data_IF_523054675567
#
_entry.id   IF_523054675567
#
_cell.length_a   1.000
_cell.length_b   1.000
_cell.length_c   1.000
_cell.angle_alpha   90.00
_cell.angle_beta   90.00
_cell.angle_gamma   90.00
#
_symmetry.space_group_name_H-M   'P 1'
#
loop_
_entity.id
_entity.type
_entity.pdbx_description
1 polymer ?
#
# COMPACT_ATOMS: atom_id res chain seq x y z
N UNK A 1 57.45 27.19 37.16
CA UNK A 1 57.51 25.81 36.50
C UNK A 1 55.76 25.31 36.57
N UNK A 2 55.29 25.80 35.73
CA UNK A 2 53.49 25.84 35.36
C UNK A 2 53.48 24.91 34.26
N UNK A 3 52.84 23.40 34.30
CA UNK A 3 52.05 22.93 33.34
C UNK A 3 51.01 23.39 33.23
N UNK A 4 51.23 23.69 31.73
CA UNK A 4 49.89 23.67 30.76
C UNK A 4 49.25 22.65 30.39
N UNK A 5 48.05 22.43 30.48
CA UNK A 5 47.85 21.01 29.65
C UNK A 5 46.57 21.73 28.91
N UNK A 6 46.20 21.36 27.30
CA UNK A 6 45.12 21.40 26.88
C UNK A 6 43.56 20.79 27.27
N UNK A 7 42.98 22.01 27.37
CA UNK A 7 41.06 21.03 27.24
C UNK A 7 40.62 21.11 26.14
N UNK A 8 41.05 20.38 25.17
CA UNK A 8 40.44 19.90 23.97
C UNK A 8 39.86 18.31 24.05
N UNK A 9 39.09 17.97 24.21
CA UNK A 9 38.54 16.90 24.37
C UNK A 9 36.87 16.54 24.54
N UNK A 10 36.19 17.94 24.64
CA UNK A 10 34.79 17.73 24.65
C UNK A 10 33.85 18.27 23.58
N UNK A 11 34.25 18.29 22.30
CA UNK A 11 33.45 19.32 21.53
C UNK A 11 33.38 18.09 20.33
N UNK A 12 33.59 17.05 19.95
CA UNK A 12 33.76 16.26 18.62
C UNK A 12 32.29 15.39 18.28
N UNK A 13 31.41 14.88 19.47
CA UNK A 13 30.33 14.15 19.43
C UNK A 13 28.89 14.91 19.07
N UNK A 14 28.81 16.31 18.62
CA UNK A 14 27.59 16.92 18.43
C UNK A 14 27.49 17.44 16.86
N UNK A 15 28.69 16.86 16.16
CA UNK A 15 29.07 17.82 14.66
C UNK A 15 28.28 17.02 13.42
N UNK A 16 28.37 15.81 13.77
CA UNK A 16 28.01 14.23 12.81
C UNK A 16 26.34 14.05 12.42
N UNK A 17 25.44 14.42 13.22
CA UNK A 17 23.99 14.30 12.35
C UNK A 17 23.66 15.44 11.80
N UNK A 18 23.94 16.37 12.41
CA UNK A 18 23.28 17.99 11.24
C UNK A 18 23.92 17.66 9.95
N UNK A 19 25.73 17.36 9.48
CA UNK A 19 25.77 17.37 8.00
C UNK A 19 25.30 16.13 7.76
N UNK A 20 24.92 14.85 8.64
CA UNK A 20 24.21 13.76 7.58
C UNK A 20 23.04 14.09 7.21
N UNK A 21 22.15 14.89 8.02
CA UNK A 21 20.76 15.33 7.50
C UNK A 21 20.83 16.06 6.18
N UNK A 22 21.41 17.18 6.23
CA UNK A 22 22.21 17.77 5.32
C UNK A 22 22.31 17.33 3.87
N UNK A 23 23.23 15.78 4.13
CA UNK A 23 23.57 15.20 2.96
C UNK A 23 22.71 14.48 2.27
N UNK A 24 21.40 13.94 3.23
CA UNK A 24 20.05 13.07 2.35
C UNK A 24 19.73 14.20 1.64
N UNK A 25 19.39 15.22 2.77
CA UNK A 25 18.51 16.08 1.93
C UNK A 25 19.39 16.62 0.28
N UNK A 26 20.11 17.08 0.28
CA UNK A 26 21.54 17.07 -1.20
C UNK A 26 20.92 16.08 -2.47
N UNK A 27 21.03 14.82 -1.54
CA UNK A 27 21.09 13.79 -2.57
C UNK A 27 19.90 13.22 -3.06
N UNK A 28 18.47 13.46 -1.95
CA UNK A 28 17.41 13.84 -2.37
C UNK A 28 16.77 14.75 -3.42
N UNK A 29 17.18 16.06 -3.17
CA UNK A 29 16.67 17.33 -3.99
C UNK A 29 17.59 17.06 -5.57
N UNK A 30 19.19 16.51 -5.41
CA UNK A 30 19.69 16.68 -6.81
C UNK A 30 19.67 15.01 -7.37
N UNK A 31 19.06 14.09 -6.58
CA UNK A 31 18.76 12.46 -6.98
C UNK A 31 17.22 12.39 -8.06
N UNK A 32 17.36 11.25 -8.94
CA UNK A 32 15.96 10.33 -9.35
C UNK A 32 15.72 9.35 -7.73
N UNK A 33 14.34 9.02 -8.52
CA UNK A 33 13.98 8.00 -7.53
C UNK A 33 14.59 7.04 -6.98
N UNK A 34 15.66 6.85 -7.37
CA UNK A 34 17.15 5.88 -6.68
C UNK A 34 18.20 6.58 -5.86
N UNK A 35 17.42 7.95 -5.72
CA UNK A 35 18.73 8.46 -4.87
C UNK A 35 19.33 8.39 -3.61
N UNK A 36 18.72 7.34 -2.84
CA UNK A 36 18.31 7.14 -1.50
C UNK A 36 18.07 5.41 -1.37
N UNK A 37 18.80 4.95 -0.41
CA UNK A 37 18.15 3.27 -0.54
C UNK A 37 17.29 3.41 0.60
N UNK A 38 16.04 2.72 0.66
CA UNK A 38 14.83 2.29 1.66
C UNK A 38 15.15 2.91 2.80
N UNK A 39 16.08 2.55 3.86
CA UNK A 39 16.22 2.71 5.12
C UNK A 39 17.15 4.43 5.36
N UNK A 40 17.30 4.86 4.02
CA UNK A 40 17.70 6.62 3.98
C UNK A 40 16.99 7.38 3.40
N UNK A 41 15.40 6.53 3.00
CA UNK A 41 14.74 7.50 2.20
C UNK A 41 13.12 7.45 3.87
N UNK A 42 13.36 6.39 4.42
CA UNK A 42 12.72 6.16 6.16
C UNK A 42 13.37 7.06 6.64
N UNK A 43 14.56 6.91 6.58
CA UNK A 43 15.24 7.80 7.72
C UNK A 43 14.69 9.52 7.84
N UNK A 44 15.19 9.66 6.53
CA UNK A 44 14.72 11.54 5.89
C UNK A 44 12.97 11.36 6.07
N UNK A 45 12.15 10.46 6.18
CA UNK A 45 10.76 11.11 6.78
C UNK A 45 10.55 10.57 8.19
N UNK A 46 11.63 10.29 8.86
CA UNK A 46 11.40 10.62 10.60
C UNK A 46 11.94 11.76 10.59
N UNK A 47 12.99 12.68 9.76
CA UNK A 47 12.90 14.24 10.27
C UNK A 47 11.90 14.60 10.92
N UNK A 48 11.06 14.35 9.87
CA UNK A 48 9.67 15.14 10.24
C UNK A 48 9.24 15.49 11.65
N UNK A 49 9.25 14.52 12.20
CA UNK A 49 8.68 14.17 13.36
C UNK A 49 9.81 14.27 14.42
N UNK A 50 11.30 13.59 14.61
CA UNK A 50 12.24 13.54 15.18
C UNK A 50 13.62 14.23 15.02
N UNK A 51 13.56 15.61 15.60
CA UNK A 51 14.00 16.70 15.38
C UNK A 51 15.63 16.68 15.57
N UNK A 52 15.89 15.53 16.45
CA UNK A 52 17.66 15.71 16.82
C UNK A 52 18.38 13.72 17.29
N UNK A 53 18.80 13.97 17.02
CA UNK A 53 19.33 12.44 16.96
C UNK A 53 19.77 11.56 15.63
N UNK A 54 20.34 10.37 16.22
CA UNK A 54 20.61 9.39 14.56
C UNK A 54 19.16 8.79 14.83
N UNK A 55 19.05 8.77 13.32
CA UNK A 55 17.31 7.70 13.18
C UNK A 55 17.62 7.06 12.19
N UNK A 56 18.89 6.68 11.71
CA UNK A 56 19.54 5.41 10.86
C UNK A 56 19.01 4.20 11.35
N UNK A 57 19.69 4.04 12.89
CA UNK A 57 19.16 3.02 13.73
C UNK A 57 17.57 2.59 13.94
N UNK A 58 16.48 3.53 13.87
CA UNK A 58 15.40 3.42 14.02
C UNK A 58 14.71 3.05 12.92
N UNK A 59 15.05 3.66 11.51
CA UNK A 59 14.35 3.23 10.33
C UNK A 59 14.93 1.59 9.87
N UNK A 60 16.46 1.44 10.18
CA UNK A 60 16.74 -0.50 9.65
C UNK A 60 16.28 -0.99 10.83
N UNK A 61 15.57 -0.83 12.26
CA UNK A 61 14.51 -1.68 13.09
C UNK A 61 13.47 -1.98 12.64
N UNK A 62 13.11 -0.59 12.39
CA UNK A 62 11.69 -0.53 11.47
C UNK A 62 11.68 -1.61 10.36
N UNK A 63 12.67 -1.35 9.40
CA UNK A 63 12.73 -2.29 8.04
C UNK A 63 12.89 -3.87 8.44
N UNK A 64 14.01 -4.13 9.42
CA UNK A 64 14.22 -5.41 9.99
C UNK A 64 13.08 -5.89 10.69
N UNK A 65 11.66 -5.19 11.55
CA UNK A 65 10.68 -6.00 12.00
C UNK A 65 9.71 -6.14 11.18
N UNK A 66 9.21 -5.02 10.03
CA UNK A 66 8.20 -5.02 9.02
C UNK A 66 8.68 -5.83 7.85
N UNK A 67 9.95 -5.91 7.67
CA UNK A 67 10.44 -6.70 6.37
C UNK A 67 10.35 -5.84 4.71
N UNK A 68 10.02 -4.53 4.56
CA UNK A 68 10.69 -3.50 3.86
C UNK A 68 9.91 -2.08 4.19
N UNK A 69 10.27 -1.18 3.28
CA UNK A 69 9.80 0.17 3.11
C UNK A 69 8.61 0.17 3.10
N UNK A 70 7.73 -0.54 2.11
CA UNK A 70 6.31 -0.51 1.43
C UNK A 70 5.24 -0.94 2.86
N UNK A 71 5.88 -2.16 3.33
CA UNK A 71 5.22 -2.58 4.79
C UNK A 71 5.38 -2.04 5.87
N UNK A 72 6.91 -1.06 6.06
CA UNK A 72 6.60 -0.08 7.43
C UNK A 72 5.59 0.96 6.67
N UNK A 73 5.45 1.26 5.61
CA UNK A 73 4.17 2.35 5.26
C UNK A 73 2.73 1.92 5.06
N UNK A 74 2.99 0.75 5.25
CA UNK A 74 1.34 0.27 5.10
C UNK A 74 1.24 -0.58 6.57
N UNK A 75 2.02 -0.34 7.41
CA UNK A 75 2.04 -0.80 9.15
C UNK A 75 0.78 -0.34 9.65
N UNK A 76 0.11 -0.45 10.67
CA UNK A 76 -0.68 -0.23 11.57
C UNK A 76 0.13 0.62 12.34
N UNK A 77 -0.82 1.96 12.29
CA UNK A 77 0.22 2.98 13.71
C UNK A 77 0.23 2.89 14.97
N UNK A 78 -0.68 1.58 15.06
CA UNK A 78 -0.64 1.16 16.62
C UNK A 78 0.35 0.16 16.87
N UNK A 79 1.35 -0.79 15.46
CA UNK A 79 2.07 -1.67 15.31
C UNK A 79 3.40 -0.81 15.69
N UNK A 80 3.18 0.70 14.20
CA UNK A 80 4.41 1.44 14.55
C UNK A 80 4.98 2.11 16.07
N UNK A 81 3.95 2.12 16.29
CA UNK A 81 4.33 2.67 18.23
C UNK A 81 4.64 1.39 19.11
N UNK A 82 4.61 0.25 18.49
CA UNK A 82 5.11 -0.28 20.01
C UNK A 82 7.00 -0.39 19.31
N UNK A 83 7.48 -0.34 18.43
CA UNK A 83 9.20 0.32 18.27
C UNK A 83 9.52 1.23 19.33
N UNK A 84 10.47 0.16 19.80
CA UNK A 84 11.14 1.59 20.87
C UNK A 84 11.59 2.56 19.63
N UNK A 85 11.40 4.02 19.99
CA UNK A 85 11.71 5.15 19.76
C UNK A 85 10.57 5.69 18.44
N UNK A 86 9.61 5.16 18.26
CA UNK A 86 8.45 5.15 17.54
C UNK A 86 7.46 6.00 17.84
N UNK A 87 7.37 7.40 18.36
CA UNK A 87 6.07 8.13 19.27
C UNK A 87 4.91 8.20 18.00
N UNK A 88 4.04 9.05 18.57
CA UNK A 88 2.88 9.24 18.17
C UNK A 88 3.20 9.96 16.49
N UNK A 89 3.38 10.97 16.79
CA UNK A 89 4.04 12.01 15.62
C UNK A 89 4.70 11.34 14.65
N UNK A 90 5.99 10.08 15.13
CA UNK A 90 6.72 9.48 14.22
C UNK A 90 5.72 8.57 13.18
N UNK A 91 4.52 7.96 13.59
CA UNK A 91 3.71 6.54 13.50
C UNK A 91 2.71 7.69 12.61
N UNK A 92 1.97 8.76 12.79
CA UNK A 92 1.23 9.66 11.95
C UNK A 92 1.92 10.22 10.72
N UNK A 93 3.21 10.92 10.71
CA UNK A 93 4.28 11.34 9.43
C UNK A 93 4.09 10.37 8.90
N UNK A 94 4.43 8.70 8.99
CA UNK A 94 4.55 7.84 7.66
C UNK A 94 3.38 7.25 7.63
N UNK A 95 2.06 7.25 8.53
CA UNK A 95 0.74 7.19 7.97
C UNK A 95 0.31 8.30 7.06
N UNK A 96 0.73 9.34 7.41
CA UNK A 96 0.35 10.32 6.47
C UNK A 96 0.81 10.00 4.88
N UNK A 97 1.99 9.75 4.90
CA UNK A 97 3.35 9.62 3.50
C UNK A 97 2.13 8.38 3.11
N UNK A 98 1.93 7.62 3.82
CA UNK A 98 0.82 6.20 2.84
C UNK A 98 -0.36 6.63 2.55
N UNK A 99 -1.12 7.39 2.70
CA UNK A 99 -2.20 8.08 3.12
C UNK A 99 -1.96 8.90 1.39
N UNK A 100 -0.86 9.86 1.21
CA UNK A 100 -0.71 10.29 0.48
C UNK A 100 -0.53 9.71 -1.09
N UNK A 101 0.43 8.96 -0.84
CA UNK A 101 0.03 7.80 -1.77
C UNK A 101 -0.71 7.05 -2.37
N UNK A 102 -1.67 6.61 -1.82
CA UNK A 102 -2.84 5.99 -2.03
C UNK A 102 -3.56 7.33 -2.63
N UNK A 103 -3.63 8.10 -2.48
CA UNK A 103 -4.62 8.85 -3.15
C UNK A 103 -4.03 9.33 -4.25
N UNK A 104 -2.51 9.39 -4.49
CA UNK A 104 -2.31 9.78 -5.79
C UNK A 104 -2.33 8.49 -6.57
N UNK A 105 -1.97 7.60 -6.31
CA UNK A 105 -2.71 6.29 -7.26
C UNK A 105 -3.82 6.37 -7.32
N UNK A 106 -4.80 5.92 -6.58
CA UNK A 106 -6.43 6.57 -6.75
C UNK A 106 -6.72 7.55 -7.93
N UNK A 107 -6.13 8.31 -8.09
CA UNK A 107 -6.25 9.60 -8.81
C UNK A 107 -5.89 9.11 -10.32
N UNK A 108 -4.96 8.33 -10.15
CA UNK A 108 -4.28 8.13 -11.77
C UNK A 108 -5.43 6.97 -12.27
N UNK A 109 -6.49 6.34 -11.36
CA UNK A 109 -6.90 5.20 -11.99
C UNK A 109 -8.67 5.98 -12.05
N UNK A 110 -8.73 7.24 -11.76
CA UNK A 110 -10.22 7.60 -11.61
C UNK A 110 -10.78 8.41 -13.07
N UNK A 111 -10.21 8.87 -13.51
CA UNK A 111 -10.25 9.68 -14.95
C UNK A 111 -9.82 9.13 -16.35
N UNK A 112 -9.58 7.79 -15.69
CA UNK A 112 -9.16 6.73 -16.81
C UNK A 112 -9.92 5.58 -17.20
N UNK A 113 -10.26 5.15 -18.69
CA UNK A 113 -11.20 4.03 -18.70
C UNK A 113 -9.63 2.37 -17.69
N UNK A 114 -10.40 2.01 -17.17
CA UNK A 114 -9.32 0.70 -16.29
C UNK A 114 -8.79 0.27 -17.39
N UNK A 115 -9.32 -0.24 -18.18
CA UNK A 115 -8.56 -1.74 -18.68
C UNK A 115 -7.43 -0.90 -20.07
N UNK A 116 -7.72 0.99 -20.30
CA UNK A 116 -6.77 1.38 -20.63
C UNK A 116 -5.13 2.05 -19.97
N UNK A 117 -5.66 1.80 -18.90
CA UNK A 117 -4.60 2.11 -18.13
C UNK A 117 -4.30 0.66 -16.76
N UNK A 118 -4.30 -0.40 -16.77
CA UNK A 118 -4.19 -1.78 -16.28
C UNK A 118 -3.63 -1.40 -15.34
N UNK A 119 -1.98 -0.89 -15.42
CA UNK A 119 -1.15 -1.34 -14.89
C UNK A 119 -1.26 -0.01 -13.57
N UNK A 120 -1.82 0.41 -13.69
CA UNK A 120 -1.96 2.21 -12.99
C UNK A 120 -3.16 1.77 -11.93
N UNK A 121 -3.87 0.66 -12.54
CA UNK A 121 -5.05 0.08 -11.63
C UNK A 121 -4.23 -1.02 -10.56
N UNK A 122 -3.36 -1.83 -11.22
CA UNK A 122 -2.52 -2.58 -10.47
C UNK A 122 -1.99 -2.31 -9.31
N UNK A 123 -0.91 -1.44 -9.60
CA UNK A 123 -0.42 0.18 -9.03
C UNK A 123 -1.09 0.57 -7.53
N UNK A 124 -2.74 0.61 -8.11
CA UNK A 124 -3.04 1.53 -6.90
C UNK A 124 -3.74 0.16 -6.16
N UNK A 125 -3.63 -1.04 -6.38
CA UNK A 125 -4.43 -2.15 -5.88
C UNK A 125 -2.93 -2.69 -5.05
N UNK A 126 -1.97 -2.76 -5.67
CA UNK A 126 -0.83 -2.85 -4.76
C UNK A 126 -0.66 -2.17 -3.51
N UNK A 127 -0.39 -0.73 -3.66
CA UNK A 127 -0.52 0.13 -2.60
C UNK A 127 -1.52 0.12 -1.50
N UNK A 128 -2.48 0.24 -1.83
CA UNK A 128 -3.22 -0.03 -1.33
C UNK A 128 -4.19 -1.46 -0.41
N UNK A 129 -3.40 -2.75 -1.19
CA UNK A 129 -4.03 -3.77 -0.21
C UNK A 129 -2.59 -4.81 -0.09
N UNK A 130 -1.26 -4.86 -0.77
CA UNK A 130 -0.51 -6.03 -1.03
C UNK A 130 -0.06 -6.16 0.52
N UNK A 131 -0.13 -5.20 1.32
CA UNK A 131 1.05 -5.13 2.91
C UNK A 131 -0.45 -5.47 3.86
N UNK A 132 -1.46 -5.84 3.75
CA UNK A 132 -2.77 -6.10 4.80
C UNK A 132 -2.81 -6.90 5.54
N UNK A 133 -3.05 -7.08 6.29
CA UNK A 133 -2.74 -8.38 7.54
C UNK A 133 -3.51 -8.84 7.87
N UNK A 134 -5.04 -8.39 7.32
CA UNK A 134 -6.44 -9.29 6.89
C UNK A 134 -6.81 -9.18 5.40
N UNK A 135 -7.74 -10.09 5.41
CA UNK A 135 -8.34 -9.85 3.82
C UNK A 135 -9.00 -9.02 3.95
N UNK A 136 -9.43 -8.14 2.49
CA UNK A 136 -10.08 -7.31 2.39
C UNK A 136 -10.75 -7.50 0.85
N UNK A 137 -11.97 -7.73 0.16
CA UNK A 137 -12.84 -7.79 -0.69
C UNK A 137 -13.51 -6.75 -1.22
N UNK A 138 -13.28 -6.34 -2.61
CA UNK A 138 -13.17 -5.29 -3.41
C UNK A 138 -14.13 -5.48 -4.45
N UNK A 139 -15.05 -4.12 -4.35
CA UNK A 139 -15.61 -4.01 -6.06
C UNK A 139 -15.20 -3.25 -6.76
N UNK A 140 -14.71 -2.89 -7.87
CA UNK A 140 -15.01 -1.81 -8.80
C UNK A 140 -15.60 -1.94 -10.14
N UNK A 141 -16.63 -1.07 -9.65
CA UNK A 141 -17.88 -0.60 -10.73
C UNK A 141 -17.81 0.02 -11.83
N UNK A 142 -17.74 -0.16 -12.84
CA UNK A 142 -16.91 0.13 -14.44
C UNK A 142 -18.95 0.61 -15.21
N UNK A 143 -18.49 2.10 -16.01
CA UNK A 143 -19.38 2.20 -16.51
C UNK A 143 -19.47 1.57 -18.20
N UNK A 144 -20.25 1.67 -18.81
CA UNK A 144 -20.05 1.22 -20.28
C UNK A 144 -18.82 2.10 -21.19
N UNK A 145 -18.15 2.86 -20.72
CA UNK A 145 -17.01 3.33 -21.16
C UNK A 145 -15.62 2.42 -20.28
N UNK A 146 -15.86 1.28 -19.37
CA UNK A 146 -15.11 1.09 -18.61
C UNK A 146 -14.28 1.90 -17.72
N UNK A 147 -15.32 3.10 -16.91
CA UNK A 147 -14.30 4.33 -16.53
C UNK A 147 -14.94 3.73 -14.86
N UNK A 148 -13.74 3.70 -13.86
CA UNK A 148 -14.55 3.29 -11.88
C UNK A 148 -15.71 4.06 -11.83
N UNK A 149 -16.59 3.72 -11.54
CA UNK A 149 -17.87 4.45 -10.78
C UNK A 149 -17.60 4.45 -9.56
N UNK A 150 -17.66 3.11 -8.82
CA UNK A 150 -16.91 3.25 -7.56
C UNK A 150 -16.15 1.97 -7.01
N UNK A 151 -15.70 2.18 -6.33
CA UNK A 151 -14.50 1.27 -5.71
C UNK A 151 -15.45 0.76 -4.08
N UNK A 152 -16.15 -0.46 -4.21
CA UNK A 152 -16.95 -0.53 -3.02
C UNK A 152 -16.10 -1.86 -2.56
N UNK A 153 -16.21 -1.27 -1.14
CA UNK A 153 -15.64 -2.29 -0.10
C UNK A 153 -16.68 -3.29 0.83
N UNK A 154 -16.41 -4.55 -0.03
CA UNK A 154 -17.68 -5.70 0.63
C UNK A 154 -17.31 -6.24 1.74
N UNK A 155 -16.04 -6.29 2.25
CA UNK A 155 -15.84 -6.94 3.55
C UNK A 155 -14.47 -7.09 3.98
N UNK A 156 -13.85 -7.09 5.08
CA UNK A 156 -12.75 -6.86 5.61
C UNK A 156 -13.05 -8.18 6.77
N UNK A 157 -12.11 -8.91 6.70
CA UNK A 157 -11.58 -10.14 7.52
C UNK A 157 -11.11 -11.27 7.22
N UNK A 158 -11.34 -12.90 7.57
CA UNK A 158 -11.18 -14.10 7.15
C UNK A 158 -12.75 -14.30 6.21
N UNK A 159 -12.07 -14.47 4.81
CA UNK A 159 -13.34 -14.79 4.14
C UNK A 159 -14.15 -15.90 4.23
N UNK A 160 -14.11 -16.87 5.25
CA UNK A 160 -14.99 -17.55 6.07
C UNK A 160 -16.17 -16.56 6.72
N UNK A 161 -15.31 -15.59 6.99
CA UNK A 161 -16.86 -14.79 7.69
C UNK A 161 -17.35 -13.46 6.53
N UNK A 162 -16.82 -12.94 5.63
CA UNK A 162 -17.46 -12.49 4.42
C UNK A 162 -18.16 -13.04 3.25
N UNK A 163 -18.98 -13.93 3.79
CA UNK A 163 -19.78 -14.47 2.32
C UNK A 163 -20.21 -13.50 1.20
N UNK A 164 -19.00 -13.51 0.27
CA UNK A 164 -19.28 -12.64 -1.07
C UNK A 164 -20.47 -13.23 -1.65
N UNK A 165 -21.95 -12.18 -1.68
CA UNK A 165 -22.99 -12.93 -2.00
C UNK A 165 -23.16 -12.28 -3.88
N UNK A 166 -23.38 -13.10 -4.11
CA UNK A 166 -23.39 -12.97 -6.03
C UNK A 166 -24.83 -11.97 -5.83
N UNK A 167 -25.61 -11.82 -5.18
CA UNK A 167 -26.79 -10.64 -5.20
C UNK A 167 -26.53 -9.80 -5.03
N UNK A 168 -25.74 -9.23 -4.28
CA UNK A 168 -25.81 -8.12 -3.26
C UNK A 168 -24.69 -7.16 -4.24
N UNK A 169 -23.34 -8.10 -5.16
CA UNK A 169 -22.74 -7.63 -5.86
C UNK A 169 -23.59 -7.13 -7.03
N UNK A 170 -24.50 -7.79 -7.86
CA UNK A 170 -24.94 -7.35 -8.86
C UNK A 170 -26.24 -6.03 -8.49
N UNK A 171 -26.87 -6.68 -7.61
CA UNK A 171 -27.74 -5.37 -7.15
C UNK A 171 -27.20 -3.56 -6.89
N UNK A 172 -25.78 -3.92 -6.60
CA UNK A 172 -25.05 -2.48 -6.16
C UNK A 172 -25.03 -2.63 -7.45
N UNK A 173 -24.35 -3.39 -8.59
CA UNK A 173 -24.30 -2.64 -9.77
C UNK A 173 -25.49 -2.01 -10.64
N UNK A 174 -26.52 -2.52 -10.42
CA UNK A 174 -27.85 -2.10 -10.94
C UNK A 174 -28.17 -0.40 -10.19
N UNK A 175 -28.04 -0.47 -9.06
CA UNK A 175 -28.11 0.70 -8.22
C UNK A 175 -27.52 2.05 -8.45
N UNK A 176 -26.15 1.86 -9.07
CA UNK A 176 -25.02 2.66 -9.69
C UNK A 176 -25.06 2.78 -11.13
N UNK A 177 -25.81 2.00 -11.87
CA UNK A 177 -25.77 2.29 -13.19
C UNK A 177 -24.40 1.36 -13.78
N UNK A 178 -23.90 0.64 -13.13
CA UNK A 178 -22.63 0.01 -13.75
C UNK A 178 -22.89 -0.95 -14.65
N UNK A 179 -22.52 -1.01 -15.96
CA UNK A 179 -22.56 -2.47 -16.64
C UNK A 179 -21.29 -3.33 -16.75
N UNK A 180 -20.30 -3.24 -15.86
CA UNK A 180 -19.11 -4.30 -15.73
C UNK A 180 -18.48 -4.02 -13.99
N UNK A 181 -17.72 -4.82 -13.59
CA UNK A 181 -16.99 -5.26 -12.86
C UNK A 181 -15.99 -5.93 -12.48
N UNK A 182 -14.67 -5.17 -11.51
CA UNK A 182 -13.43 -6.32 -11.77
C UNK A 182 -13.74 -6.58 -9.86
N UNK A 183 -14.05 -8.04 -10.10
CA UNK A 183 -13.41 -8.34 -8.27
C UNK A 183 -12.29 -8.14 -8.34
N UNK A 184 -11.85 -7.81 -6.54
CA UNK A 184 -10.19 -7.53 -6.28
C UNK A 184 -10.14 -8.12 -4.54
N UNK A 185 -9.51 -9.19 -4.52
CA UNK A 185 -9.02 -9.26 -3.18
C UNK A 185 -7.57 -9.32 -2.54
N UNK A 186 -6.89 -9.05 -1.40
CA UNK A 186 -5.75 -9.72 -1.13
C UNK A 186 -5.25 -10.92 -0.28
N UNK A 187 -4.66 -11.59 -0.62
CA UNK A 187 -3.84 -12.61 0.34
C UNK A 187 -3.21 -12.14 1.83
N UNK A 188 -3.16 -12.03 2.76
CA UNK A 188 -2.07 -11.95 3.85
C UNK A 188 -0.98 -12.73 3.54
N UNK A 189 -1.32 -14.05 3.75
CA UNK A 189 -0.16 -14.79 2.94
C UNK A 189 0.78 -14.20 2.08
N UNK A 190 0.65 -13.52 1.51
CA UNK A 190 1.78 -12.77 0.06
C UNK A 190 1.16 -13.23 -1.22
N UNK A 191 0.97 -14.67 -1.16
CA UNK A 191 1.49 -15.47 -2.41
C UNK A 191 -0.48 -15.20 -2.93
N UNK A 192 -0.25 -14.55 -4.27
CA UNK A 192 -1.49 -14.44 -5.11
C UNK A 192 -2.26 -15.22 -5.50
N UNK A 193 -1.43 -16.58 -5.73
CA UNK A 193 -2.73 -17.85 -6.53
C UNK A 193 -3.60 -18.30 -5.75
N UNK A 194 -4.98 -18.22 -6.72
CA UNK A 194 -6.24 -18.41 -6.13
C UNK A 194 -6.56 -19.58 -5.39
N UNK A 195 -7.37 -19.58 -4.60
CA UNK A 195 -8.03 -20.83 -3.98
C UNK A 195 -9.02 -21.53 -4.99
N UNK A 196 -9.88 -22.44 -4.80
CA UNK A 196 -11.21 -23.05 -5.69
C UNK A 196 -12.06 -22.03 -5.38
N UNK A 197 -12.31 -21.54 -4.21
CA UNK A 197 -13.41 -20.66 -3.49
C UNK A 197 -13.07 -19.10 -4.33
N UNK A 198 -12.44 -18.43 -4.49
CA UNK A 198 -11.95 -17.35 -5.18
C UNK A 198 -12.35 -17.52 -6.89
N UNK A 199 -12.27 -19.31 -7.75
CA UNK A 199 -12.86 -19.03 -8.61
C UNK A 199 -14.07 -19.47 -8.71
N UNK A 200 -14.33 -20.38 -7.86
CA UNK A 200 -16.02 -20.96 -7.72
C UNK A 200 -17.21 -19.58 -7.27
N UNK A 201 -16.80 -18.95 -6.54
CA UNK A 201 -17.43 -17.41 -6.25
C UNK A 201 -17.39 -16.38 -7.96
N UNK A 202 -16.33 -16.10 -8.09
CA UNK A 202 -16.02 -15.30 -9.38
C UNK A 202 -16.81 -16.13 -10.48
N UNK A 203 -16.80 -17.45 -10.86
CA UNK A 203 -17.80 -17.91 -11.89
C UNK A 203 -19.12 -17.82 -11.20
N UNK A 204 -19.69 -18.27 -10.37
CA UNK A 204 -21.02 -17.51 -9.78
C UNK A 204 -21.63 -15.94 -10.12
N UNK A 205 -20.48 -15.18 -9.86
CA UNK A 205 -20.94 -13.85 -9.98
C UNK A 205 -20.90 -13.28 -11.42
N UNK A 206 -19.81 -14.24 -12.00
CA UNK A 206 -20.07 -13.75 -14.01
C UNK A 206 -21.35 -14.65 -14.30
N UNK A 207 -21.66 -15.61 -13.90
CA UNK A 207 -22.67 -16.45 -14.54
C UNK A 207 -24.16 -15.37 -14.23
N UNK A 208 -24.14 -14.90 -13.19
CA UNK A 208 -25.54 -14.17 -12.90
C UNK A 208 -25.08 -12.64 -13.30
N UNK A 209 -24.22 -11.85 -13.21
CA UNK A 209 -23.77 -10.92 -14.04
C UNK A 209 -24.29 -11.02 -15.74
N UNK A 210 -23.98 -12.04 -16.48
CA UNK A 210 -24.33 -12.40 -17.67
C UNK A 210 -25.34 -12.01 -18.02
N UNK A 211 -26.39 -13.20 -17.57
CA UNK A 211 -27.50 -12.88 -17.41
C UNK A 211 -28.82 -11.79 -17.07
N UNK A 212 -28.01 -10.72 -16.52
CA UNK A 212 -28.40 -9.97 -15.95
C UNK A 212 -27.80 -8.10 -16.77
N UNK A 213 -26.51 -8.81 -18.37
CA UNK A 213 -26.05 -7.21 -18.65
C UNK A 213 -24.97 -6.86 -17.85
N UNK A 214 -24.44 -7.66 -17.01
CA UNK A 214 -23.42 -6.89 -16.17
C UNK A 214 -21.99 -8.03 -16.10
N UNK A 215 -21.30 -7.68 -17.02
CA UNK A 215 -19.88 -8.09 -17.21
C UNK A 215 -18.70 -8.43 -16.04
N UNK A 216 -18.35 -9.51 -15.64
CA UNK A 216 -16.98 -9.47 -14.74
C UNK A 216 -15.81 -9.65 -15.75
N UNK A 217 -14.92 -8.64 -15.87
CA UNK A 217 -14.02 -7.66 -16.92
C UNK A 217 -13.04 -9.16 -15.91
N UNK A 218 -12.34 -8.93 -14.70
CA UNK A 218 -11.43 -9.74 -14.05
C UNK A 218 -12.04 -10.07 -12.66
N UNK A 219 -10.84 -10.73 -12.26
CA UNK A 219 -10.83 -11.49 -10.52
C UNK A 219 -9.10 -10.70 -10.17
N UNK A 220 -8.78 -9.72 -9.74
CA UNK A 220 -7.87 -9.55 -9.12
C UNK A 220 -7.30 -10.26 -8.02
N UNK A 221 -6.34 -11.28 -7.73
CA UNK A 221 -5.34 -10.79 -6.79
C UNK A 221 -4.27 -10.42 -5.93
N UNK A 222 -4.28 -9.60 -5.06
CA UNK A 222 -3.35 -8.91 -5.02
C UNK A 222 -2.16 -10.02 -3.17
N UNK A 223 -0.85 -10.27 -3.57
CA UNK A 223 -0.06 -10.06 -2.50
C UNK A 223 1.06 -9.57 -2.62
N UNK A 224 1.61 -9.50 -1.52
CA UNK A 224 3.11 -9.08 -1.46
C UNK A 224 4.16 -9.51 -2.68
N UNK A 225 4.25 -10.11 -2.93
CA UNK A 225 4.75 -11.31 -3.67
C UNK A 225 4.16 -11.04 -5.56
N UNK A 226 3.24 -9.93 -5.75
CA UNK A 226 2.19 -9.68 -6.77
C UNK A 226 1.55 -9.95 -7.04
N UNK A 227 0.84 -10.05 -7.88
CA UNK A 227 -0.90 -9.85 -8.30
C UNK A 227 -0.74 -11.18 -9.29
N UNK A 228 -2.14 -11.78 -9.37
CA UNK A 228 -3.12 -13.01 -10.09
C UNK A 228 -3.97 -12.58 -11.03
N UNK A 229 -4.51 -12.18 -11.89
CA UNK A 229 -6.06 -11.68 -12.65
C UNK A 229 -5.99 -13.03 -12.92
N UNK A 230 -7.65 -13.87 -13.00
CA UNK A 230 -8.13 -14.73 -13.21
C UNK A 230 -8.18 -15.09 -14.40
N UNK A 231 -8.82 -13.98 -15.51
CA UNK A 231 -9.01 -13.40 -16.75
C UNK A 231 -7.20 -14.26 -16.91
N UNK A 232 -6.72 -13.47 -17.32
CA UNK A 232 -5.11 -14.09 -17.95
C UNK A 232 -4.85 -15.38 -17.60
N UNK A 233 -5.26 -16.28 -16.25
CA UNK A 233 -5.07 -17.49 -16.17
C UNK A 233 -6.00 -18.37 -17.19
N UNK A 234 -6.78 -17.51 -17.80
CA UNK A 234 -8.47 -18.17 -18.28
C UNK A 234 -9.06 -18.72 -17.73
N UNK A 235 -9.27 -18.48 -16.34
CA UNK A 235 -10.35 -19.56 -15.08
C UNK A 235 -11.55 -18.28 -15.50
N UNK A 236 -11.71 -17.45 -16.02
CA UNK A 236 -13.14 -16.87 -15.85
C UNK A 236 -13.07 -16.01 -17.48
#
# INVERSE_FOLDING_TARGET
MGDWLPSDAKNSAKHTGAGHRQRLRERLLAGGAEALADYELLEFLLFASIRQGDTKPLAKTLIAQFGSFSAVLSADPQALRQVPGMGEASAAALHACSLAARRMARGAVQDKPVLGSWQALLDYLAIDMAHLNHERVRVLYLNAQNRLILDHLLGEGSIDEAAIHPREVIRKAFDIGATALILVHNHPSGNPEPSRADIAITARIAEAGRLLGVTVHDHVIVGREGHVSLRAKGLI
#
